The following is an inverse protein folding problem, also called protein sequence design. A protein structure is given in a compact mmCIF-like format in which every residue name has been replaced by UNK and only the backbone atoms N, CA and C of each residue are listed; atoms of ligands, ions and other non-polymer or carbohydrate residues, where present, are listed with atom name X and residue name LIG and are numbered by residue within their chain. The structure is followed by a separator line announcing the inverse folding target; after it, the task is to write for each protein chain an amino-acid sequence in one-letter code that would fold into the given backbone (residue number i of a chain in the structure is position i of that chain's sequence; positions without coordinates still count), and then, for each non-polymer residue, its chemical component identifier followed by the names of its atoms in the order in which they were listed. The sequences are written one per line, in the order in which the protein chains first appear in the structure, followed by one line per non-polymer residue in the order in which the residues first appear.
data_IF_272008090199
#
_entry.id   IF_272008090199
#
_cell.length_a   1.000
_cell.length_b   1.000
_cell.length_c   1.000
_cell.angle_alpha   90.00
_cell.angle_beta   90.00
_cell.angle_gamma   90.00
#
_symmetry.space_group_name_H-M   'P 1'
#
loop_
_entity.id
_entity.type
_entity.pdbx_description
1 polymer ?
#
# COMPACT_ATOMS: atom_id res chain seq x y z
N UNK A 1 -7.90 -17.47 -5.86
CA UNK A 1 -6.99 -16.91 -5.31
C UNK A 1 -7.20 -15.46 -4.47
N UNK A 2 -6.55 -15.04 -3.53
CA UNK A 2 -6.65 -14.09 -3.12
C UNK A 2 -5.64 -12.83 -3.74
N UNK A 3 -6.11 -11.97 -3.69
CA UNK A 3 -5.26 -10.47 -4.54
C UNK A 3 -5.03 -9.85 -3.58
N UNK A 4 -3.84 -8.57 -3.60
CA UNK A 4 -4.10 -7.60 -2.53
C UNK A 4 -3.58 -6.58 -3.29
N UNK A 5 -4.83 -5.75 -3.17
CA UNK A 5 -4.95 -4.06 -3.97
C UNK A 5 -4.12 -3.11 -2.40
N UNK A 6 -3.45 -1.84 -3.40
CA UNK A 6 -3.08 -1.48 -2.65
C UNK A 6 -4.11 -0.05 -2.53
N UNK A 7 -4.17 0.58 -1.83
CA UNK A 7 -5.07 1.80 -1.50
C UNK A 7 -4.20 3.04 -1.13
N UNK A 8 -4.26 4.04 -2.86
CA UNK A 8 -3.34 5.02 -2.74
C UNK A 8 -4.11 6.12 -2.63
N UNK A 9 -3.72 7.40 -1.93
CA UNK A 9 -4.63 8.73 -1.73
C UNK A 9 -3.82 9.28 -2.63
N UNK A 10 -4.09 9.91 -4.78
CA UNK A 10 -3.63 10.50 -5.45
C UNK A 10 -4.07 11.84 -5.67
N UNK A 11 -3.76 12.82 -5.21
CA UNK A 11 -5.07 13.96 -5.81
C UNK A 11 -5.41 14.00 -4.78
N UNK A 12 -6.74 13.96 -4.97
CA UNK A 12 -8.22 14.06 -3.83
C UNK A 12 -8.79 13.13 -3.78
N UNK A 13 -8.16 11.75 -4.65
CA UNK A 13 -8.65 10.08 -4.99
C UNK A 13 -8.26 9.18 -4.25
N UNK A 14 -8.85 8.51 -3.63
CA UNK A 14 -8.80 6.97 -3.44
C UNK A 14 -8.35 6.25 -4.66
N UNK A 15 -7.31 5.37 -4.71
CA UNK A 15 -7.02 4.46 -6.08
C UNK A 15 -6.84 3.12 -5.88
N UNK A 16 -7.55 2.37 -6.69
CA UNK A 16 -7.39 1.23 -5.71
C UNK A 16 -6.20 0.52 -6.63
N UNK A 17 -4.61 0.07 -6.52
CA UNK A 17 -4.20 -0.14 -7.33
C UNK A 17 -3.72 -1.75 -7.11
N UNK A 18 -3.49 -2.92 -8.11
CA UNK A 18 -3.25 -4.45 -7.99
C UNK A 18 -1.77 -4.82 -7.62
N UNK A 19 -1.26 -5.68 -6.33
CA UNK A 19 -0.18 -5.90 -6.16
C UNK A 19 0.22 -6.87 -6.76
N UNK A 20 1.99 -7.24 -6.90
CA UNK A 20 2.43 -8.39 -7.26
C UNK A 20 2.56 -9.56 -6.63
N UNK A 21 2.22 -9.48 -5.63
CA UNK A 21 2.12 -10.23 -4.12
C UNK A 21 1.00 -10.70 -3.89
N UNK A 22 1.13 -11.91 -4.07
CA UNK A 22 0.17 -12.97 -3.82
C UNK A 22 0.15 -13.34 -2.29
N UNK A 23 -0.61 -13.47 -1.76
CA UNK A 23 -1.30 -14.53 -0.42
C UNK A 23 -0.26 -15.59 -0.24
N UNK A 24 0.15 -16.18 0.39
CA UNK A 24 0.61 -17.30 0.76
C UNK A 24 0.09 -17.92 2.16
N UNK A 25 0.20 -18.93 2.68
CA UNK A 25 -0.41 -19.63 4.23
C UNK A 25 0.42 -19.07 5.00
N UNK A 26 -0.60 -18.77 6.39
CA UNK A 26 0.07 -18.05 7.29
C UNK A 26 0.28 -17.18 7.76
N UNK A 27 0.04 -16.20 6.45
CA UNK A 27 -0.33 -14.83 6.59
C UNK A 27 -1.08 -13.79 6.65
N UNK A 28 -1.61 -12.90 7.54
CA UNK A 28 -3.45 -12.13 7.07
C UNK A 28 -2.50 -10.66 5.99
N UNK A 29 -3.53 -10.40 5.93
CA UNK A 29 -3.81 -9.13 4.82
C UNK A 29 -2.99 -8.22 6.06
N UNK A 30 -3.17 -7.99 6.42
CA UNK A 30 -2.61 -7.21 7.02
C UNK A 30 -0.98 -7.09 7.31
N UNK A 31 -0.27 -8.07 7.30
CA UNK A 31 0.72 -8.51 7.45
C UNK A 31 1.84 -8.04 5.76
N UNK A 32 0.85 -8.01 5.13
CA UNK A 32 1.45 -7.60 3.46
C UNK A 32 1.49 -6.23 3.51
N UNK A 33 0.35 -5.50 4.07
CA UNK A 33 0.38 -4.15 4.11
C UNK A 33 1.63 -3.65 4.40
N UNK A 34 2.12 -3.74 5.31
CA UNK A 34 3.68 -3.12 5.85
C UNK A 34 4.52 -3.65 5.12
N UNK A 35 4.56 -4.89 4.01
CA UNK A 35 5.95 -5.13 3.49
C UNK A 35 5.28 -4.27 2.35
N UNK A 36 4.46 -3.98 1.98
CA UNK A 36 4.19 -3.25 0.79
C UNK A 36 4.55 -2.01 0.93
N UNK A 37 4.04 -1.11 1.77
CA UNK A 37 4.16 0.21 2.63
C UNK A 37 5.89 0.55 2.21
N UNK A 38 6.40 -0.40 2.55
CA UNK A 38 8.46 -0.45 2.92
C UNK A 38 8.57 -0.19 1.62
N UNK A 39 7.71 -0.92 0.66
CA UNK A 39 8.28 -1.24 -0.67
C UNK A 39 7.86 -0.24 -1.58
N UNK A 40 6.72 0.66 -1.47
CA UNK A 40 6.32 1.37 -2.55
C UNK A 40 6.13 2.74 -2.00
N UNK A 41 6.28 3.43 -0.36
CA UNK A 41 6.54 4.51 -0.06
C UNK A 41 7.62 4.96 1.30
N UNK A 42 8.16 6.03 1.56
CA UNK A 42 8.76 6.00 2.32
C UNK A 42 7.92 7.12 3.17
N UNK A 43 8.57 6.99 4.45
CA UNK A 43 8.11 7.68 5.62
C UNK A 43 8.65 9.56 5.69
N UNK A 44 7.35 9.90 5.80
CA UNK A 44 7.73 11.76 5.54
C UNK A 44 7.35 12.19 7.21
N UNK A 45 8.53 12.46 7.94
CA UNK A 45 8.61 12.76 9.38
C UNK A 45 7.66 14.19 9.57
N UNK A 46 8.12 14.88 8.76
CA UNK A 46 8.09 16.30 8.73
C UNK A 46 6.03 16.76 8.26
N UNK A 47 5.96 16.00 7.54
CA UNK A 47 4.43 15.57 7.08
C UNK A 47 3.68 14.63 7.71
N UNK A 48 4.96 13.50 8.89
CA UNK A 48 4.01 12.40 9.46
C UNK A 48 3.01 11.88 8.49
N UNK A 49 3.18 11.50 7.37
CA UNK A 49 2.85 10.27 6.18
C UNK A 49 3.84 9.57 5.75
N UNK A 50 3.20 8.80 5.09
CA UNK A 50 4.01 7.96 4.06
C UNK A 50 4.19 8.25 2.63
N UNK A 51 4.72 8.79 2.14
CA UNK A 51 4.80 9.34 0.46
C UNK A 51 5.05 8.26 -0.27
N UNK A 52 4.51 7.88 -1.72
CA UNK A 52 4.82 7.18 -2.43
C UNK A 52 6.15 7.47 -2.75
N UNK A 53 7.12 6.37 -3.29
CA UNK A 53 8.27 6.74 -4.06
C UNK A 53 8.14 7.38 -5.54
N UNK A 54 7.25 6.95 -5.99
CA UNK A 54 7.28 7.38 -7.28
C UNK A 54 6.55 9.00 -7.31
N UNK A 55 6.47 9.52 -6.11
CA UNK A 55 5.85 11.27 -6.19
C UNK A 55 4.30 11.31 -6.54
N UNK A 56 3.44 10.19 -6.88
CA UNK A 56 2.00 10.33 -7.28
C UNK A 56 1.18 11.02 -6.18
N UNK A 57 1.32 10.19 -4.83
CA UNK A 57 0.58 10.46 -3.79
C UNK A 57 0.71 9.82 -2.73
N UNK A 58 0.15 9.30 -1.49
CA UNK A 58 0.46 9.04 -0.69
C UNK A 58 0.03 7.29 -0.12
N UNK A 59 0.54 6.33 0.56
CA UNK A 59 0.22 5.49 0.77
C UNK A 59 -0.81 5.62 1.93
N UNK A 60 -2.25 4.88 1.83
CA UNK A 60 -3.31 4.53 2.52
C UNK A 60 -3.31 3.39 3.14
N UNK A 61 -2.76 2.06 2.67
CA UNK A 61 -3.48 1.32 3.11
C UNK A 61 -3.47 0.17 2.32
N UNK A 62 -4.02 -1.28 2.50
CA UNK A 62 -4.40 -2.61 1.43
C UNK A 62 -5.50 -3.26 1.69
N UNK A 63 -6.43 -3.50 0.75
CA UNK A 63 -7.41 -4.55 0.75
C UNK A 63 -6.93 -5.43 0.07
N UNK A 64 -7.70 -6.75 0.55
CA UNK A 64 -7.27 -8.14 0.23
C UNK A 64 -8.89 -8.66 -0.14
N UNK A 65 -8.66 -9.19 -1.34
CA UNK A 65 -9.89 -9.99 -1.73
C UNK A 65 -10.48 -11.49 -1.54
#
# INVERSE_FOLDING_TARGET
MTKIYMILLIGNMYVLEPSSIKLQGGFYCGDYGDILREQVADYNEEQNRWILKDGRGDWFGVMCE
#
